data_IF_983468320942
#
_entry.id   IF_983468320942
#
_cell.length_a   1.000
_cell.length_b   1.000
_cell.length_c   1.000
_cell.angle_alpha   90.00
_cell.angle_beta   90.00
_cell.angle_gamma   90.00
#
_symmetry.space_group_name_H-M   'P 1'
#
loop_
_entity.id
_entity.type
_entity.pdbx_description
1 polymer ?
#
# COMPACT_ATOMS: atom_id res chain seq x y z
N UNK A 1 -10.87 9.97 1.85
CA UNK A 1 -10.93 8.77 1.31
C UNK A 1 -12.07 8.18 1.00
N UNK A 2 -13.22 8.75 1.36
CA UNK A 2 -14.76 8.75 0.78
C UNK A 2 -15.13 9.59 -0.29
N UNK A 3 -15.16 9.04 -1.35
CA UNK A 3 -15.83 10.24 -2.28
C UNK A 3 -17.00 10.35 -1.50
N UNK A 4 -17.47 12.10 -2.04
CA UNK A 4 -18.28 12.99 -0.87
C UNK A 4 -18.39 12.82 0.23
N UNK A 5 -17.53 12.39 1.16
CA UNK A 5 -16.85 12.60 2.86
C UNK A 5 -16.28 13.74 2.81
N UNK A 6 -16.80 15.01 3.69
CA UNK A 6 -15.61 15.82 4.13
C UNK A 6 -14.20 15.66 5.05
N UNK A 7 -14.95 14.27 5.27
CA UNK A 7 -13.72 13.84 6.49
C UNK A 7 -12.28 13.26 6.22
N UNK A 8 -11.03 13.75 6.46
CA UNK A 8 -9.90 13.81 5.68
C UNK A 8 -9.46 13.06 6.34
N UNK A 9 -8.18 12.49 6.29
CA UNK A 9 -7.02 11.44 6.93
C UNK A 9 -5.62 12.30 6.76
N UNK A 10 -4.81 12.28 7.67
CA UNK A 10 -3.71 13.58 7.39
C UNK A 10 -2.69 13.14 6.80
N UNK A 11 -2.89 11.63 6.39
CA UNK A 11 -1.55 10.97 5.40
C UNK A 11 -2.09 9.55 4.90
N UNK A 12 -2.03 9.15 3.45
CA UNK A 12 -1.96 8.26 2.99
C UNK A 12 -1.08 7.80 1.99
N UNK A 13 -0.89 6.37 1.49
CA UNK A 13 -0.05 6.04 1.12
C UNK A 13 -1.00 5.54 -0.51
N UNK A 14 -0.68 5.87 -1.09
CA UNK A 14 -1.72 5.69 -2.44
C UNK A 14 -1.24 4.18 -3.44
N UNK A 15 -1.71 3.33 -3.24
CA UNK A 15 -1.79 2.28 -3.86
C UNK A 15 -1.88 1.85 -5.15
N UNK A 16 -1.46 1.33 -5.86
CA UNK A 16 -2.05 1.47 -7.90
C UNK A 16 -3.19 0.61 -7.52
N UNK A 17 -4.28 1.02 -8.16
CA UNK A 17 -5.45 0.51 -8.14
C UNK A 17 -5.47 -0.91 -8.83
N UNK A 18 -6.21 -2.00 -8.29
CA UNK A 18 -6.52 -3.34 -8.63
C UNK A 18 -7.95 -3.23 -9.01
N UNK A 19 -9.06 -2.32 -9.31
CA UNK A 19 -10.19 -2.31 -9.90
C UNK A 19 -10.18 -2.09 -11.34
N UNK A 20 -11.09 -2.44 -11.84
CA UNK A 20 -10.93 -2.70 -13.26
C UNK A 20 -11.34 -1.37 -14.21
N UNK A 21 -11.38 0.07 -13.38
CA UNK A 21 -10.99 1.14 -14.12
C UNK A 21 -9.16 2.16 -13.44
N UNK A 22 -8.65 1.18 -12.70
CA UNK A 22 -7.31 0.98 -12.25
C UNK A 22 -7.17 2.36 -11.17
N UNK A 23 -8.87 2.93 -10.67
CA UNK A 23 -8.86 3.80 -9.64
C UNK A 23 -7.90 2.97 -8.24
N UNK A 24 -7.14 4.45 -7.78
CA UNK A 24 -6.43 3.90 -6.52
C UNK A 24 -6.70 3.65 -5.18
N UNK A 25 -6.07 2.40 -4.80
CA UNK A 25 -6.78 2.16 -3.34
C UNK A 25 -5.59 2.89 -2.54
N UNK A 26 -6.12 3.59 -0.96
CA UNK A 26 -5.23 4.40 -0.30
C UNK A 26 -5.46 3.58 1.03
N UNK A 27 -3.81 3.93 1.85
CA UNK A 27 -3.65 3.29 2.91
C UNK A 27 -3.61 4.39 3.82
N UNK A 28 -4.96 4.59 5.03
CA UNK A 28 -5.23 5.77 5.71
C UNK A 28 -3.78 5.74 6.65
N UNK A 29 -4.09 6.57 7.04
CA UNK A 29 -2.60 6.97 8.57
C UNK A 29 -2.96 8.41 9.23
N UNK A 30 -3.15 8.15 10.41
CA UNK A 30 -3.53 8.46 11.40
C UNK A 30 -2.73 8.78 12.34
N UNK A 31 -2.34 10.23 12.90
CA UNK A 31 -1.56 9.83 13.84
C UNK A 31 -1.98 10.56 15.04
N UNK A 32 -1.67 10.13 16.54
CA UNK A 32 -2.36 10.15 17.28
C UNK A 32 -1.11 10.32 18.67
N UNK A 33 -1.49 11.54 19.50
CA UNK A 33 -0.64 11.32 20.75
C UNK A 33 -1.51 11.63 21.89
N UNK A 34 -1.34 10.59 22.52
CA UNK A 34 -2.30 10.65 24.09
C UNK A 34 -0.90 11.59 25.07
N UNK A 35 -0.64 13.10 24.97
CA UNK A 35 0.00 13.73 25.23
C UNK A 35 0.01 13.78 26.99
N UNK A 36 -0.64 14.13 27.36
CA UNK A 36 -1.30 13.99 28.56
C UNK A 36 -1.06 12.67 29.62
N UNK A 37 -1.51 11.62 29.01
CA UNK A 37 -1.78 10.19 29.37
C UNK A 37 -0.20 10.13 29.53
N UNK A 38 0.65 10.18 28.51
CA UNK A 38 1.66 9.57 28.63
C UNK A 38 2.76 10.73 29.46
N UNK A 39 2.38 11.72 29.65
CA UNK A 39 3.09 12.84 30.80
C UNK A 39 2.92 12.04 31.59
N UNK A 40 1.80 11.72 32.48
CA UNK A 40 1.29 10.98 33.90
C UNK A 40 1.95 10.06 34.08
N UNK A 41 1.81 9.18 32.84
CA UNK A 41 2.79 7.66 32.79
C UNK A 41 4.27 8.18 33.41
N UNK A 42 5.08 9.00 32.96
CA UNK A 42 6.28 8.88 32.97
C UNK A 42 6.90 9.53 34.31
N UNK A 43 5.91 10.45 34.37
CA UNK A 43 5.94 11.21 35.67
C UNK A 43 5.49 9.89 37.01
N UNK A 44 4.71 9.02 36.66
CA UNK A 44 4.19 8.37 38.03
C UNK A 44 5.47 6.99 37.91
N UNK A 45 6.02 6.83 36.91
CA UNK A 45 7.66 5.98 36.91
C UNK A 45 8.57 6.67 37.65
N UNK A 46 8.71 7.79 37.42
CA UNK A 46 10.04 8.68 38.26
C UNK A 46 9.64 8.54 39.60
N UNK A 47 8.37 8.65 40.04
CA UNK A 47 7.89 8.43 41.11
C UNK A 47 7.70 7.16 41.90
N UNK A 48 7.85 6.31 41.37
CA UNK A 48 7.94 4.73 41.63
C UNK A 48 6.41 4.91 42.26
N UNK A 49 5.77 5.54 41.67
CA UNK A 49 4.23 4.86 41.93
C UNK A 49 3.70 4.53 41.31
N UNK A 50 3.01 2.55 41.63
CA UNK A 50 2.37 1.45 41.05
C UNK A 50 1.32 1.93 40.62
N UNK A 51 0.69 2.41 41.39
CA UNK A 51 -0.76 2.78 41.21
C UNK A 51 -1.24 3.74 39.93
N UNK A 52 -0.43 4.79 39.83
CA UNK A 52 -0.85 5.45 39.14
C UNK A 52 -0.05 5.13 37.71
N UNK A 53 1.39 4.25 37.38
CA UNK A 53 1.64 3.62 36.43
C UNK A 53 0.22 2.91 36.10
N UNK A 54 -0.59 2.08 36.01
CA UNK A 54 -1.29 1.19 36.02
C UNK A 54 -2.60 2.13 35.75
N UNK A 55 -3.02 2.62 36.59
CA UNK A 55 -4.26 4.02 36.35
C UNK A 55 -3.84 4.42 34.79
N UNK A 56 -2.34 5.23 34.38
CA UNK A 56 -1.84 5.91 33.17
C UNK A 56 -2.03 5.04 32.38
N UNK A 57 -1.81 3.88 32.25
CA UNK A 57 -1.65 2.86 31.26
C UNK A 57 -3.26 2.19 31.06
N UNK A 58 -3.79 1.95 31.89
CA UNK A 58 -5.75 2.11 31.53
C UNK A 58 -6.45 3.05 30.66
N UNK A 59 -5.52 4.11 30.90
CA UNK A 59 -6.21 5.66 30.28
C UNK A 59 -5.93 5.68 28.95
N UNK A 60 -4.04 5.47 28.45
CA UNK A 60 -3.65 5.29 27.55
C UNK A 60 -4.41 4.02 26.07
N UNK A 61 -4.63 2.94 26.95
CA UNK A 61 -5.64 1.84 26.40
C UNK A 61 -6.83 1.99 26.04
N UNK A 62 -7.50 2.34 26.71
CA UNK A 62 -8.90 3.47 26.58
C UNK A 62 -8.68 4.11 25.65
N UNK A 63 -7.71 5.63 25.68
CA UNK A 63 -7.42 6.44 24.37
C UNK A 63 -7.43 5.45 22.85
N UNK A 64 -6.47 4.24 23.20
CA UNK A 64 -5.63 3.73 21.46
C UNK A 64 -7.16 2.98 20.79
N UNK A 65 -7.91 1.85 22.11
CA UNK A 65 -9.09 2.05 21.64
C UNK A 65 -10.35 2.93 21.13
N UNK A 66 -10.78 4.08 21.92
CA UNK A 66 -11.23 4.46 21.44
C UNK A 66 -11.44 5.45 19.54
N UNK A 67 -9.38 5.71 19.76
CA UNK A 67 -9.11 6.20 18.31
C UNK A 67 -9.01 5.24 17.41
N UNK A 68 -8.77 4.14 17.34
CA UNK A 68 -8.74 3.46 16.54
C UNK A 68 -10.28 2.76 16.08
N UNK A 69 -10.93 2.85 16.87
CA UNK A 69 -12.77 2.97 16.55
C UNK A 69 -13.05 3.64 15.54
N UNK A 70 -12.77 5.13 15.97
CA UNK A 70 -12.58 6.53 15.10
C UNK A 70 -12.05 6.51 13.88
N UNK A 71 -10.73 5.51 13.51
CA UNK A 71 -10.22 6.08 12.50
C UNK A 71 -10.64 4.78 11.40
N UNK A 72 -11.25 3.62 12.48
CA UNK A 72 -12.05 2.58 11.38
C UNK A 72 -13.54 3.10 10.62
N UNK A 73 -14.13 3.69 11.25
CA UNK A 73 -15.30 4.29 11.02
C UNK A 73 -15.08 5.99 10.08
N UNK A 74 -14.28 6.50 10.04
CA UNK A 74 -13.99 7.73 9.46
C UNK A 74 -13.52 7.14 8.09
N UNK A 75 -12.39 6.39 8.03
CA UNK A 75 -11.26 6.48 7.15
C UNK A 75 -11.21 4.93 6.22
N UNK A 76 -11.59 3.45 6.91
CA UNK A 76 -11.94 2.03 6.46
C UNK A 76 -12.90 2.22 5.39
N UNK A 77 -12.50 2.31 3.97
CA UNK A 77 -13.75 1.75 3.59
C UNK A 77 -13.46 1.23 1.83
N UNK A 78 -12.96 -0.03 1.68
CA UNK A 78 -13.06 -0.87 0.45
C UNK A 78 -14.15 -0.64 -0.57
N UNK A 79 -13.59 -0.48 -1.10
CA UNK A 79 -12.45 -0.63 -2.44
C UNK A 79 -11.75 0.19 -2.25
N UNK A 80 -12.08 1.72 -2.15
CA UNK A 80 -11.80 3.00 -1.87
C UNK A 80 -10.16 3.04 -1.55
N UNK A 81 -10.58 2.65 0.06
CA UNK A 81 -9.42 2.26 0.90
C UNK A 81 -8.87 0.80 1.17
N UNK A 82 -7.80 0.15 1.83
CA UNK A 82 -7.56 -1.12 2.19
C UNK A 82 -8.30 -0.92 3.25
N UNK A 83 -8.34 -2.21 3.72
CA UNK A 83 -9.56 -2.88 4.44
C UNK A 83 -8.43 -2.73 5.89
N UNK A 84 -7.61 -2.12 5.88
CA UNK A 84 -6.99 -1.41 7.60
C UNK A 84 -6.20 -0.20 7.27
N UNK A 85 -6.48 0.64 8.37
CA UNK A 85 -5.52 1.77 8.72
C UNK A 85 -4.13 1.67 9.24
N UNK A 86 -3.43 2.43 9.64
CA UNK A 86 -2.13 2.97 10.66
C UNK A 86 -2.23 3.59 11.57
N UNK A 87 -2.55 3.60 12.67
CA UNK A 87 -2.43 4.58 14.46
C UNK A 87 -1.27 4.53 14.24
N UNK A 88 -0.62 6.12 13.55
CA UNK A 88 0.69 5.99 13.98
C UNK A 88 1.35 7.26 15.67
N UNK A 89 2.21 6.28 16.15
CA UNK A 89 2.40 7.06 17.44
C UNK A 89 3.69 7.65 17.08
N UNK A 90 4.23 9.50 17.94
CA UNK A 90 5.36 9.90 17.36
C UNK A 90 6.46 9.52 18.04
N UNK A 91 6.36 9.07 19.15
CA UNK A 91 7.64 8.57 19.55
C UNK A 91 8.17 6.77 20.08
N UNK A 92 8.95 6.30 19.91
CA UNK A 92 9.24 4.94 20.52
C UNK A 92 8.95 4.54 21.55
N UNK A 93 9.02 5.19 22.69
CA UNK A 93 8.77 5.09 24.11
C UNK A 93 7.05 5.17 24.09
N UNK A 94 6.29 5.51 23.52
CA UNK A 94 4.88 5.74 23.56
C UNK A 94 4.76 4.18 22.39
N UNK A 95 4.94 4.14 21.84
CA UNK A 95 4.78 2.86 20.81
C UNK A 95 5.23 1.63 21.87
N UNK A 96 6.24 1.65 22.49
CA UNK A 96 6.87 0.71 23.52
C UNK A 96 5.68 0.09 24.71
N UNK A 97 5.45 1.49 24.90
CA UNK A 97 4.43 1.12 26.18
C UNK A 97 3.03 0.32 25.54
N UNK A 98 2.15 1.24 24.11
CA UNK A 98 1.27 0.71 23.99
C UNK A 98 1.27 -0.78 23.32
N UNK A 99 2.82 -1.55 23.07
CA UNK A 99 2.53 -2.59 22.72
C UNK A 99 3.05 -4.34 23.89
N UNK A 100 3.68 -3.09 24.90
CA UNK A 100 4.13 -3.99 25.94
C UNK A 100 2.37 -4.37 26.89
N UNK A 101 1.10 -3.51 26.17
CA UNK A 101 0.18 -3.86 27.01
C UNK A 101 -0.33 -5.11 26.30
N UNK A 102 -0.79 -6.47 27.19
CA UNK A 102 -1.23 -7.49 26.63
C UNK A 102 -2.39 -7.25 25.98
N UNK A 103 -2.50 -8.00 24.75
CA UNK A 103 -3.32 -8.06 23.32
C UNK A 103 -3.85 -6.68 23.01
N UNK A 104 -3.43 -5.53 23.56
CA UNK A 104 -3.96 -4.36 22.97
C UNK A 104 -3.44 -4.33 21.75
N UNK A 105 -2.57 -4.29 21.06
CA UNK A 105 -2.40 -4.60 19.43
C UNK A 105 -2.84 -5.62 18.71
N UNK A 106 -3.48 -6.45 19.43
CA UNK A 106 -4.06 -7.58 18.87
C UNK A 106 -5.65 -7.20 18.60
N UNK A 107 -6.09 -6.52 19.78
CA UNK A 107 -7.61 -6.00 19.62
C UNK A 107 -7.42 -4.65 18.40
N UNK A 108 -6.89 -3.96 18.82
CA UNK A 108 -6.91 -3.11 17.57
C UNK A 108 -6.77 -3.51 16.26
N UNK A 109 -6.33 -4.41 15.92
CA UNK A 109 -5.98 -4.96 14.76
C UNK A 109 -7.35 -5.95 14.78
N UNK A 110 -7.71 -6.45 15.29
CA UNK A 110 -8.80 -7.71 14.89
C UNK A 110 -10.16 -6.79 15.01
N UNK A 111 -10.53 -5.87 15.99
CA UNK A 111 -11.66 -5.53 16.34
C UNK A 111 -11.83 -4.38 15.24
N UNK A 112 -10.78 -3.54 15.10
CA UNK A 112 -10.71 -2.31 14.61
C UNK A 112 -10.46 -2.27 12.91
N UNK A 113 -9.75 -3.13 12.64
CA UNK A 113 -8.47 -3.58 11.64
C UNK A 113 -7.57 -2.09 11.56
N UNK A 114 -7.14 -1.71 12.32
CA UNK A 114 -5.97 -0.34 12.65
C UNK A 114 -4.83 -1.43 13.11
N UNK A 115 -3.66 -1.13 12.72
CA UNK A 115 -2.21 -1.55 13.38
C UNK A 115 -1.73 -0.55 13.83
N UNK A 116 -1.04 -0.49 14.92
CA UNK A 116 -0.24 0.73 15.87
C UNK A 116 1.19 0.54 14.94
N UNK A 117 1.48 1.46 14.85
CA UNK A 117 2.91 2.14 14.30
C UNK A 117 3.74 3.33 14.96
N UNK A 118 4.88 2.84 15.21
CA UNK A 118 5.53 3.86 15.91
C UNK A 118 6.77 4.09 14.57
N UNK A 119 7.63 5.08 14.79
CA UNK A 119 8.36 5.46 13.54
C UNK A 119 9.41 4.51 13.26
N UNK A 120 10.17 3.60 13.87
CA UNK A 120 11.05 3.28 12.89
C UNK A 120 10.24 1.92 12.02
N UNK A 121 8.88 1.04 12.66
CA UNK A 121 8.35 -0.04 12.00
C UNK A 121 7.54 0.57 11.19
N UNK A 122 6.88 1.71 11.36
CA UNK A 122 6.37 3.11 10.16
C UNK A 122 7.23 2.47 8.86
N UNK A 123 8.94 3.16 9.46
CA UNK A 123 9.80 3.65 8.05
C UNK A 123 10.05 2.27 7.77
N UNK A 124 9.86 0.99 8.38
CA UNK A 124 10.27 -0.54 7.40
C UNK A 124 9.36 -0.78 6.82
N UNK A 125 7.80 -0.35 7.12
CA UNK A 125 7.06 -1.05 6.45
C UNK A 125 6.75 -0.01 5.20
N UNK A 126 6.79 1.38 5.03
CA UNK A 126 7.06 2.54 3.84
C UNK A 126 8.05 1.86 3.24
N UNK A 127 9.16 1.01 3.32
CA UNK A 127 10.36 1.01 2.91
C UNK A 127 10.09 -0.28 2.28
N UNK A 128 9.65 -1.28 2.59
CA UNK A 128 8.87 -2.44 2.05
C UNK A 128 7.82 -2.30 1.07
N UNK A 129 6.30 -1.30 1.17
CA UNK A 129 6.08 -0.92 0.63
C UNK A 129 6.67 -0.21 -0.87
N UNK A 130 7.33 0.25 -0.43
CA UNK A 130 8.33 0.90 -1.96
C UNK A 130 8.81 -0.14 -3.25
N UNK A 131 9.47 -0.62 -1.97
CA UNK A 131 10.26 -2.21 -2.96
C UNK A 131 9.26 -2.64 -3.50
N UNK A 132 8.10 -3.08 -2.72
CA UNK A 132 7.10 -3.66 -3.70
C UNK A 132 6.37 -3.01 -4.76
N UNK A 133 6.46 -2.03 -4.91
CA UNK A 133 5.60 -0.90 -5.89
C UNK A 133 6.51 -1.01 -7.19
N UNK A 134 8.37 -0.84 -6.93
CA UNK A 134 9.39 -1.05 -7.48
C UNK A 134 9.03 -2.25 -8.78
N UNK A 135 8.69 -3.67 -7.64
CA UNK A 135 8.68 -4.69 -8.89
C UNK A 135 7.39 -4.85 -9.00
N UNK A 136 6.38 -4.44 -8.75
CA UNK A 136 5.42 -4.31 -9.38
C UNK A 136 5.36 -3.40 -10.95
N UNK A 137 6.58 -2.50 -10.73
CA UNK A 137 6.77 -1.24 -12.03
C UNK A 137 7.15 -2.16 -12.73
N UNK A 138 8.05 -3.18 -12.39
CA UNK A 138 9.08 -3.44 -13.45
C UNK A 138 8.18 -4.85 -14.04
N UNK A 139 7.14 -5.56 -13.53
CA UNK A 139 6.46 -6.34 -14.42
C UNK A 139 5.27 -5.74 -15.12
N UNK A 140 4.77 -4.82 -14.63
CA UNK A 140 4.18 -4.05 -15.90
C UNK A 140 4.50 -3.78 -16.97
N UNK A 141 6.12 -2.92 -16.95
CA UNK A 141 6.89 -2.80 -17.91
C UNK A 141 7.25 -3.98 -18.60
N UNK A 142 7.57 -5.00 -17.71
CA UNK A 142 7.73 -6.64 -18.78
C UNK A 142 7.18 -6.61 -19.57
N UNK A 143 5.88 -7.03 -19.24
CA UNK A 143 4.65 -7.24 -19.54
C UNK A 143 4.16 -5.83 -21.24
N UNK A 144 4.17 -5.28 -20.73
CA UNK A 144 4.02 -4.23 -22.20
C UNK A 144 5.45 -4.63 -23.10
N UNK A 145 6.56 -4.66 -22.97
CA UNK A 145 7.83 -5.10 -23.85
C UNK A 145 7.57 -6.54 -24.31
N UNK A 146 7.04 -7.47 -23.66
CA UNK A 146 6.51 -8.67 -24.49
C UNK A 146 5.55 -8.49 -25.22
N UNK A 147 4.35 -7.81 -25.41
CA UNK A 147 3.29 -7.36 -25.72
C UNK A 147 3.85 -6.81 -27.75
N UNK A 148 5.00 -5.83 -26.90
CA UNK A 148 5.22 -4.69 -28.42
C UNK A 148 6.26 -6.16 -29.32
N UNK A 149 6.93 -6.69 -28.58
CA UNK A 149 7.79 -7.69 -29.39
C UNK A 149 6.87 -8.83 -30.07
N UNK A 150 5.71 -9.14 -29.21
CA UNK A 150 4.73 -9.89 -29.63
C UNK A 150 3.89 -9.51 -31.13
N UNK A 151 3.86 -8.13 -31.41
CA UNK A 151 3.50 -7.45 -32.14
C UNK A 151 4.30 -7.27 -33.88
N UNK A 152 5.54 -7.42 -33.23
CA UNK A 152 7.12 -7.12 -34.12
C UNK A 152 6.90 -8.27 -34.55
N UNK A 153 6.99 -9.33 -33.92
CA UNK A 153 6.96 -10.88 -34.84
C UNK A 153 6.13 -11.00 -35.80
N UNK A 154 4.95 -10.57 -35.23
CA UNK A 154 3.66 -10.47 -35.96
C UNK A 154 4.11 -10.12 -37.67
N UNK A 155 4.19 -9.03 -37.58
CA UNK A 155 4.45 -7.85 -38.66
C UNK A 155 5.77 -8.46 -39.32
N UNK A 156 6.90 -8.75 -38.68
CA UNK A 156 7.98 -9.34 -38.99
C UNK A 156 7.55 -10.97 -40.47
N UNK A 157 6.78 -11.42 -39.63
CA UNK A 157 6.32 -12.97 -40.34
C UNK A 157 5.62 -12.28 -41.42
N UNK A 158 4.40 -11.19 -41.57
CA UNK A 158 3.98 -11.04 -42.65
C UNK A 158 4.57 -10.29 -43.48
N UNK A 159 5.65 -9.77 -43.20
CA UNK A 159 6.74 -8.67 -44.27
C UNK A 159 7.58 -10.42 -45.01
N UNK A 160 8.35 -11.45 -44.46
CA UNK A 160 8.47 -12.60 -44.72
C UNK A 160 7.88 -13.18 -45.89
N UNK A 161 6.60 -13.14 -45.52
CA UNK A 161 5.45 -13.82 -47.07
C UNK A 161 5.07 -13.03 -47.87
N UNK A 162 5.19 -11.85 -47.77
CA UNK A 162 5.24 -10.81 -48.84
C UNK A 162 6.53 -10.75 -49.69
N UNK A 163 7.59 -10.42 -48.85
CA UNK A 163 9.11 -11.05 -49.91
C UNK A 163 8.83 -12.57 -50.62
N UNK A 164 8.53 -13.48 -49.82
CA UNK A 164 8.07 -15.38 -50.42
C UNK A 164 7.50 -14.65 -51.88
N UNK A 165 6.44 -14.24 -51.71
CA UNK A 165 5.62 -14.16 -52.80
C UNK A 165 5.96 -12.88 -53.72
N UNK A 166 6.62 -12.10 -53.51
CA UNK A 166 7.44 -11.28 -54.61
C UNK A 166 8.65 -12.20 -55.20
N UNK A 167 9.35 -12.76 -54.41
CA UNK A 167 10.01 -13.83 -55.27
C UNK A 167 9.68 -14.76 -55.87
N UNK A 168 8.82 -14.98 -56.04
CA UNK A 168 7.73 -16.08 -56.58
C UNK A 168 7.45 -15.59 -57.47
N UNK A 169 7.13 -14.69 -58.14
CA UNK A 169 6.48 -13.63 -59.14
C UNK A 169 7.38 -13.22 -59.71
N UNK A 170 8.92 -13.02 -59.08
CA UNK A 170 9.94 -12.52 -59.84
C UNK A 170 10.48 -13.88 -60.96
N UNK A 171 10.76 -15.14 -60.37
CA UNK A 171 10.74 -16.28 -61.00
C UNK A 171 9.85 -16.77 -61.66
N UNK A 172 8.47 -16.52 -61.57
CA UNK A 172 7.77 -16.30 -62.93
C UNK A 172 8.25 -15.50 -64.20
N UNK A 173 8.36 -14.72 -64.23
CA UNK A 173 8.67 -13.38 -64.71
C UNK A 173 9.76 -13.79 -65.58
N UNK A 174 10.91 -13.94 -64.59
CA UNK A 174 12.14 -14.76 -65.37
C UNK A 174 11.85 -16.16 -66.28
N UNK A 175 11.09 -16.49 -66.24
CA UNK A 175 10.99 -18.02 -67.09
C UNK A 175 9.78 -17.16 -68.39
N UNK A 176 9.00 -17.04 -67.97
CA UNK A 176 8.43 -16.18 -69.12
C UNK A 176 9.27 -15.26 -69.92
N UNK A 177 10.13 -14.57 -69.39
CA UNK A 177 11.64 -13.52 -70.22
C UNK A 177 12.07 -14.67 -71.03
N UNK A 178 12.18 -16.05 -70.49
CA UNK A 178 13.32 -16.80 -71.18
C UNK A 178 12.73 -18.00 -72.24
N UNK A 179 11.19 -18.11 -72.17
CA UNK A 179 10.28 -18.97 -73.25
C UNK A 179 10.37 -17.45 -74.24
N UNK A 180 10.00 -16.84 -74.14
CA UNK A 180 9.55 -15.99 -75.63
C UNK A 180 11.09 -15.15 -75.95
#
# INVERSE_FOLDING_TARGET
TRPGSKERVEFAVKFPGRGEDGAPCWLPIDAKFPLEDYQRLQDAIENADAGAVEASRKAMETFFKAEAKSIRDKYIEPPHTLDFAILFVPTEGLYAEAVSRPGLADALQRDFRVMLAGPMNLQAMLNSLQLGFRTLAIEQRSTEVWRVLGAVKTEFGKFGEILARTKEKLDQVGRTLDDA
#
